data_IF_270943365353
#
_entry.id   IF_270943365353
#
_cell.length_a   1.000
_cell.length_b   1.000
_cell.length_c   1.000
_cell.angle_alpha   90.00
_cell.angle_beta   90.00
_cell.angle_gamma   90.00
#
_symmetry.space_group_name_H-M   'P 1'
#
loop_
_entity.id
_entity.type
_entity.pdbx_description
1 polymer ?
#
# COMPACT_ATOMS: atom_id res chain seq x y z
N UNK A 1 46.81 -28.13 15.40
CA UNK A 1 47.89 -29.31 15.90
C UNK A 1 46.77 -30.25 15.65
N UNK A 2 46.97 -30.94 14.87
CA UNK A 2 45.96 -32.48 14.65
C UNK A 2 45.82 -33.47 16.09
N UNK A 3 44.65 -33.82 15.44
CA UNK A 3 44.05 -34.16 16.81
C UNK A 3 45.02 -35.79 16.74
N UNK A 4 45.65 -35.39 18.74
CA UNK A 4 46.64 -37.15 18.95
C UNK A 4 46.04 -38.38 19.11
N UNK A 5 45.93 -39.03 18.46
CA UNK A 5 45.16 -40.70 18.66
C UNK A 5 45.96 -41.00 19.59
N UNK A 6 45.23 -42.14 20.38
CA UNK A 6 45.77 -43.42 21.52
C UNK A 6 45.73 -44.69 20.94
N UNK A 7 46.28 -45.20 21.75
CA UNK A 7 46.28 -46.72 22.10
C UNK A 7 45.36 -47.35 22.83
N UNK A 8 44.52 -46.57 23.47
CA UNK A 8 43.47 -47.31 24.60
C UNK A 8 42.62 -46.36 24.06
N UNK A 9 41.00 -46.94 24.25
CA UNK A 9 39.73 -46.69 24.28
C UNK A 9 39.46 -45.14 24.96
N UNK A 10 38.78 -43.86 24.65
CA UNK A 10 38.38 -43.16 25.31
C UNK A 10 37.28 -42.13 25.27
N UNK A 11 36.69 -41.75 25.92
CA UNK A 11 35.62 -40.70 25.90
C UNK A 11 36.22 -39.05 25.86
N UNK A 12 35.34 -38.56 24.19
CA UNK A 12 36.03 -36.92 24.34
C UNK A 12 34.88 -36.49 24.19
N UNK A 13 34.71 -35.24 24.63
CA UNK A 13 33.61 -34.32 24.32
C UNK A 13 34.20 -33.89 23.00
N UNK A 14 33.45 -33.66 22.13
CA UNK A 14 33.13 -32.75 21.07
C UNK A 14 32.34 -32.09 20.66
N UNK A 15 32.82 -30.91 19.75
CA UNK A 15 31.69 -29.90 19.45
C UNK A 15 31.71 -29.78 17.89
N UNK A 16 29.98 -30.31 17.41
CA UNK A 16 29.64 -30.46 16.17
C UNK A 16 29.48 -29.70 15.83
N UNK A 17 29.96 -29.90 14.21
CA UNK A 17 29.99 -28.44 13.42
C UNK A 17 28.85 -29.19 11.97
N UNK A 18 28.04 -28.10 11.92
CA UNK A 18 27.06 -27.96 10.61
C UNK A 18 28.29 -28.33 9.02
N UNK A 19 27.81 -29.42 8.30
CA UNK A 19 28.95 -29.74 7.53
C UNK A 19 29.34 -29.12 6.04
N UNK A 20 27.99 -28.25 6.13
CA UNK A 20 28.21 -26.69 5.05
C UNK A 20 29.28 -25.74 5.66
N UNK A 21 28.59 -24.83 6.69
CA UNK A 21 29.40 -24.02 7.17
C UNK A 21 30.02 -23.99 8.43
N UNK A 22 30.31 -25.20 9.07
CA UNK A 22 31.26 -25.43 10.12
C UNK A 22 30.74 -24.50 11.77
N UNK A 23 29.27 -24.09 11.33
CA UNK A 23 28.80 -23.73 12.17
C UNK A 23 28.57 -24.38 13.52
N UNK A 24 28.97 -24.11 14.79
CA UNK A 24 28.63 -24.80 15.96
C UNK A 24 27.39 -25.35 15.99
N UNK A 25 26.34 -26.68 16.06
CA UNK A 25 25.11 -27.42 16.25
C UNK A 25 24.92 -27.84 17.65
N UNK A 26 26.02 -27.85 18.80
CA UNK A 26 26.15 -28.79 19.78
C UNK A 26 27.23 -29.39 19.97
N UNK A 27 27.30 -29.90 21.44
CA UNK A 27 28.21 -30.64 22.28
C UNK A 27 27.65 -31.79 22.37
N UNK A 28 28.91 -32.97 22.28
CA UNK A 28 28.36 -34.39 22.66
C UNK A 28 29.69 -34.78 23.27
N UNK A 29 29.34 -36.05 23.71
CA UNK A 29 30.63 -37.25 24.22
C UNK A 29 30.81 -38.47 23.27
N UNK A 30 32.17 -38.47 23.03
CA UNK A 30 32.12 -39.79 21.51
C UNK A 30 32.89 -40.31 22.16
N UNK A 31 32.81 -42.02 21.94
CA UNK A 31 33.54 -43.01 22.39
C UNK A 31 34.40 -43.51 21.18
N UNK A 32 36.06 -43.17 21.29
CA UNK A 32 36.91 -42.89 20.24
C UNK A 32 37.55 -44.59 20.50
N UNK A 33 37.77 -45.32 19.76
CA UNK A 33 38.66 -46.33 19.90
C UNK A 33 40.23 -46.22 19.27
N UNK A 34 41.20 -47.01 20.07
CA UNK A 34 42.37 -47.04 19.88
C UNK A 34 42.68 -46.74 18.15
N UNK A 35 43.53 -46.18 17.98
CA UNK A 35 43.70 -45.80 16.72
C UNK A 35 43.03 -45.08 15.72
N UNK A 36 41.80 -44.63 16.38
CA UNK A 36 40.97 -43.85 15.56
C UNK A 36 40.90 -42.29 15.95
N UNK A 37 40.30 -41.41 15.00
CA UNK A 37 40.58 -39.77 14.76
C UNK A 37 39.03 -39.60 15.04
N UNK A 38 38.79 -38.34 15.31
CA UNK A 38 37.45 -37.60 15.59
C UNK A 38 36.42 -37.99 14.43
N UNK A 39 35.25 -38.38 14.71
CA UNK A 39 34.36 -38.11 13.83
C UNK A 39 34.43 -37.01 13.00
N UNK A 40 33.54 -37.29 11.86
CA UNK A 40 33.43 -36.14 10.29
C UNK A 40 32.90 -35.06 10.94
N UNK A 41 33.04 -33.45 10.89
CA UNK A 41 31.88 -32.58 10.95
C UNK A 41 32.29 -32.08 12.81
N UNK A 42 33.49 -32.45 13.63
CA UNK A 42 33.26 -32.32 14.81
C UNK A 42 34.96 -31.77 15.47
N UNK A 43 34.96 -31.04 16.46
CA UNK A 43 36.42 -30.86 17.02
C UNK A 43 36.24 -31.02 18.27
N UNK A 44 37.50 -31.42 19.33
CA UNK A 44 37.93 -31.40 20.26
C UNK A 44 37.92 -30.05 20.87
N UNK A 45 38.17 -29.01 20.05
CA UNK A 45 38.71 -27.28 20.92
C UNK A 45 36.98 -26.82 21.31
N UNK A 46 36.92 -26.48 22.11
CA UNK A 46 35.73 -26.00 23.67
C UNK A 46 35.53 -24.73 22.10
N UNK A 47 34.35 -24.35 22.01
CA UNK A 47 33.69 -23.07 21.28
C UNK A 47 33.86 -22.16 22.49
N UNK A 48 34.36 -20.21 22.11
CA UNK A 48 34.23 -19.34 23.54
C UNK A 48 32.52 -19.29 23.76
N UNK A 49 32.54 -18.40 24.73
CA UNK A 49 31.17 -18.05 25.50
C UNK A 49 30.59 -17.44 23.97
N UNK A 50 28.77 -17.75 23.62
CA UNK A 50 28.32 -17.39 22.24
C UNK A 50 27.59 -16.50 22.69
N UNK A 51 27.50 -15.37 23.10
CA UNK A 51 26.55 -14.17 22.97
C UNK A 51 25.05 -14.65 22.28
N UNK A 52 24.02 -13.78 23.28
CA UNK A 52 22.61 -13.77 22.02
C UNK A 52 22.62 -13.09 20.89
N UNK A 53 22.54 -13.37 19.74
CA UNK A 53 22.40 -13.34 18.34
C UNK A 53 23.58 -12.82 17.68
N UNK A 54 24.45 -14.46 18.53
CA UNK A 54 25.47 -14.87 17.25
C UNK A 54 25.52 -16.97 17.53
N UNK A 55 26.43 -16.80 16.37
CA UNK A 55 27.22 -18.04 15.88
C UNK A 55 28.49 -18.27 16.49
N UNK A 56 29.21 -19.62 16.71
CA UNK A 56 30.02 -19.99 15.97
C UNK A 56 30.45 -20.44 15.62
N UNK A 57 31.68 -19.89 14.66
CA UNK A 57 32.26 -20.73 13.17
C UNK A 57 33.34 -21.34 13.28
N UNK A 58 33.74 -22.34 13.08
CA UNK A 58 35.04 -23.09 13.24
C UNK A 58 35.62 -22.97 11.99
N UNK A 59 36.99 -22.66 11.74
CA UNK A 59 38.00 -22.67 10.62
C UNK A 59 38.75 -23.70 11.51
N UNK A 60 38.96 -25.01 10.25
CA UNK A 60 39.77 -26.11 10.13
C UNK A 60 41.20 -25.92 9.95
N UNK A 61 41.42 -24.46 9.09
CA UNK A 61 42.62 -24.65 8.46
C UNK A 61 43.76 -24.17 9.88
N UNK A 62 43.22 -22.73 10.51
CA UNK A 62 43.87 -22.63 11.66
C UNK A 62 43.59 -23.16 13.10
N UNK A 63 42.48 -23.90 13.26
CA UNK A 63 41.71 -24.73 14.22
C UNK A 63 41.36 -23.65 15.38
N UNK A 64 40.99 -22.57 15.01
CA UNK A 64 40.25 -21.52 15.58
C UNK A 64 38.76 -21.25 15.77
N UNK A 65 38.08 -20.43 16.63
CA UNK A 65 36.86 -20.38 16.33
C UNK A 65 36.38 -18.71 15.89
N UNK A 66 35.61 -18.07 15.07
CA UNK A 66 34.95 -17.05 14.67
C UNK A 66 33.53 -16.65 15.36
N UNK A 67 33.46 -15.76 16.12
CA UNK A 67 31.95 -15.49 16.84
C UNK A 67 31.45 -14.74 15.44
N UNK A 68 30.29 -14.66 14.46
CA UNK A 68 29.43 -14.10 13.76
C UNK A 68 28.23 -13.48 14.17
N UNK A 69 27.92 -12.53 14.37
CA UNK A 69 26.78 -12.04 14.17
C UNK A 69 25.34 -13.15 13.64
N UNK A 70 24.50 -13.09 14.49
CA UNK A 70 23.13 -14.46 14.02
C UNK A 70 22.02 -14.13 14.31
N UNK A 71 21.42 -13.08 13.25
CA UNK A 71 20.22 -12.52 12.98
C UNK A 71 19.13 -13.19 12.47
N UNK A 72 19.25 -14.86 12.01
CA UNK A 72 19.02 -15.51 11.32
C UNK A 72 16.96 -15.75 11.79
N UNK A 73 15.93 -15.91 11.43
CA UNK A 73 14.59 -15.89 11.68
C UNK A 73 14.15 -14.37 12.13
N UNK A 74 15.07 -13.90 12.41
CA UNK A 74 14.48 -11.98 12.38
C UNK A 74 13.76 -11.64 11.15
N UNK A 75 12.53 -10.27 10.99
CA UNK A 75 12.50 -9.92 10.38
C UNK A 75 12.57 -8.40 10.15
N UNK A 76 13.96 -8.10 9.36
CA UNK A 76 13.17 -6.23 9.65
C UNK A 76 13.48 -5.90 8.25
N UNK A 77 13.44 -4.52 8.26
CA UNK A 77 12.84 -3.55 7.43
C UNK A 77 13.41 -2.75 6.64
N UNK A 78 13.43 -2.48 5.56
CA UNK A 78 14.26 -1.86 4.57
C UNK A 78 13.86 -0.41 4.54
N UNK A 79 14.82 0.63 5.25
CA UNK A 79 14.67 2.22 5.67
C UNK A 79 14.33 3.34 3.81
N UNK A 80 14.07 2.33 3.00
CA UNK A 80 14.12 3.29 1.56
C UNK A 80 12.45 2.94 1.42
N UNK A 81 12.36 1.60 1.32
CA UNK A 81 10.46 1.12 0.88
C UNK A 81 10.09 1.06 2.17
N UNK A 82 10.28 0.38 3.28
CA UNK A 82 9.54 0.00 3.87
C UNK A 82 9.30 -1.32 3.94
N UNK A 83 9.95 -2.47 3.39
CA UNK A 83 9.55 -3.48 2.64
C UNK A 83 10.01 -4.54 3.65
N UNK A 84 9.87 -5.39 4.17
CA UNK A 84 10.12 -6.66 5.31
C UNK A 84 11.12 -7.54 4.24
N UNK A 85 12.29 -7.67 5.18
CA UNK A 85 13.51 -8.08 4.86
C UNK A 85 14.03 -9.80 6.11
N UNK A 86 13.91 -11.05 5.51
CA UNK A 86 13.65 -12.04 5.93
C UNK A 86 15.41 -12.24 6.36
N UNK A 87 15.83 -12.44 7.49
CA UNK A 87 17.25 -12.95 7.42
C UNK A 87 17.38 -14.27 7.63
N UNK A 88 17.40 -14.77 6.32
CA UNK A 88 18.16 -16.38 6.65
C UNK A 88 19.46 -16.89 6.88
N UNK A 89 20.54 -16.49 6.59
CA UNK A 89 21.84 -15.87 7.00
C UNK A 89 22.45 -15.27 8.08
N UNK A 90 23.39 -16.40 8.44
CA UNK A 90 24.74 -15.56 9.51
C UNK A 90 25.17 -14.56 8.99
N UNK A 91 25.18 -13.35 10.07
CA UNK A 91 26.03 -12.26 9.68
C UNK A 91 25.34 -10.87 10.43
N UNK A 92 26.26 -9.60 9.87
CA UNK A 92 25.37 -8.16 10.86
C UNK A 92 23.79 -8.26 9.49
N UNK A 93 22.90 -7.59 9.76
CA UNK A 93 21.95 -7.03 9.46
C UNK A 93 22.39 -6.15 8.11
N UNK A 94 21.97 -6.29 7.17
CA UNK A 94 22.06 -5.88 5.90
C UNK A 94 21.48 -4.22 6.15
N UNK A 95 23.08 -3.55 5.25
CA UNK A 95 23.01 -2.36 4.67
C UNK A 95 21.37 -1.59 4.81
N UNK A 96 21.26 -0.26 4.99
CA UNK A 96 19.92 0.19 5.12
C UNK A 96 18.59 -0.66 5.82
N UNK A 97 19.11 -1.94 6.73
CA UNK A 97 17.68 -1.87 7.28
C UNK A 97 17.91 -1.64 8.86
N UNK A 98 16.24 -1.64 9.39
CA UNK A 98 15.74 -1.24 10.76
C UNK A 98 15.01 -2.38 11.30
N UNK A 99 15.23 -3.00 12.34
CA UNK A 99 14.02 -3.83 13.27
C UNK A 99 12.99 -3.35 13.35
N UNK A 100 12.83 -1.79 13.42
CA UNK A 100 11.71 -0.98 13.65
C UNK A 100 10.76 -1.33 12.44
N UNK A 101 9.40 -1.80 12.64
CA UNK A 101 8.40 -1.69 11.15
C UNK A 101 7.63 -0.30 11.25
N UNK A 102 7.32 0.10 9.67
CA UNK A 102 6.66 1.30 9.90
C UNK A 102 5.18 0.82 10.33
N UNK A 103 4.93 2.12 10.85
CA UNK A 103 3.56 2.31 11.55
C UNK A 103 2.31 2.54 10.33
N UNK A 104 2.65 2.92 9.15
CA UNK A 104 1.57 3.37 7.92
C UNK A 104 2.15 2.73 7.04
N UNK A 105 1.48 2.74 5.52
CA UNK A 105 1.85 2.75 4.28
C UNK A 105 2.70 4.04 3.80
N UNK A 106 2.50 5.02 4.32
CA UNK A 106 3.13 6.05 3.65
C UNK A 106 4.43 6.38 4.50
N UNK A 107 4.70 5.45 5.83
CA UNK A 107 5.69 6.45 6.69
C UNK A 107 7.34 6.48 6.06
N UNK A 108 8.09 7.10 6.09
CA UNK A 108 9.23 7.41 5.61
C UNK A 108 10.82 7.23 6.32
N UNK A 109 11.60 6.71 6.61
CA UNK A 109 12.23 6.43 7.35
C UNK A 109 13.53 7.99 7.30
N UNK A 110 13.39 8.22 8.66
CA UNK A 110 14.37 9.61 8.48
C UNK A 110 14.94 9.93 10.07
N UNK A 111 15.90 10.24 10.54
CA UNK A 111 16.46 10.53 11.67
C UNK A 111 16.51 9.25 12.58
N UNK A 112 16.65 8.30 11.94
CA UNK A 112 16.33 6.68 12.62
C UNK A 112 15.26 6.25 13.15
N UNK A 113 13.65 6.77 12.63
CA UNK A 113 12.68 6.76 13.05
C UNK A 113 11.90 6.58 11.77
N UNK A 114 10.59 5.87 12.18
CA UNK A 114 9.56 6.26 10.61
C UNK A 114 8.49 7.01 11.14
N UNK A 115 8.20 7.86 9.92
CA UNK A 115 7.96 9.25 9.91
C UNK A 115 6.51 8.99 8.71
N UNK A 116 5.07 9.70 8.85
CA UNK A 116 4.37 9.43 7.94
C UNK A 116 4.85 10.56 6.92
N UNK A 117 5.09 10.02 5.52
CA UNK A 117 5.56 11.21 4.91
C UNK A 117 4.12 12.20 4.21
N UNK A 118 4.19 13.76 4.59
CA UNK A 118 3.18 14.05 4.30
C UNK A 118 2.73 14.84 2.75
N UNK A 119 4.10 14.73 2.33
CA UNK A 119 3.96 15.08 0.79
C UNK A 119 3.55 13.42 -0.03
N UNK A 120 3.52 12.50 0.26
CA UNK A 120 2.86 10.98 -0.06
C UNK A 120 1.30 11.10 0.58
N UNK A 121 1.31 12.04 1.78
CA UNK A 121 -0.52 11.78 2.43
C UNK A 121 -1.25 13.35 1.42
N UNK A 122 -0.52 14.02 1.22
CA UNK A 122 -1.09 15.29 0.31
C UNK A 122 -1.46 14.76 -1.50
N UNK A 123 -0.52 13.75 -1.61
CA UNK A 123 -0.38 13.14 -3.23
C UNK A 123 -1.98 12.22 -3.36
N UNK A 124 -2.08 11.29 -2.42
CA UNK A 124 -2.96 10.22 -2.09
C UNK A 124 -4.42 11.33 -1.68
N UNK A 125 -4.83 12.06 -1.24
CA UNK A 125 -5.52 13.17 -0.94
C UNK A 125 -6.18 13.95 -1.80
N UNK A 126 -5.13 14.44 -2.76
CA UNK A 126 -5.45 15.30 -3.88
C UNK A 126 -6.21 14.10 -5.29
N UNK A 127 -5.59 12.92 -4.98
CA UNK A 127 -5.88 11.64 -6.05
C UNK A 127 -7.96 11.78 -5.75
N UNK A 128 -7.76 11.26 -4.45
CA UNK A 128 -9.16 11.15 -3.61
C UNK A 128 -9.94 12.23 -4.15
N UNK A 129 -9.55 13.52 -3.87
CA UNK A 129 -10.45 14.97 -4.59
C UNK A 129 -10.69 14.66 -6.09
N UNK A 130 -9.97 14.36 -6.87
CA UNK A 130 -9.62 14.23 -7.77
C UNK A 130 -10.79 12.81 -8.53
N UNK A 131 -10.51 12.05 -7.93
CA UNK A 131 -11.72 10.89 -8.02
C UNK A 131 -12.72 11.10 -7.55
N UNK A 132 -13.13 11.68 -7.14
CA UNK A 132 -14.40 12.29 -6.05
C UNK A 132 -15.09 12.97 -7.38
N UNK A 133 -14.23 14.55 -7.75
CA UNK A 133 -14.40 15.11 -8.50
C UNK A 133 -15.51 14.33 -9.72
N UNK A 134 -14.56 13.70 -10.55
CA UNK A 134 -14.75 12.50 -11.73
C UNK A 134 -16.35 12.18 -11.46
N UNK A 135 -16.37 11.52 -10.33
CA UNK A 135 -17.53 10.29 -9.47
C UNK A 135 -18.95 11.77 -9.84
N UNK A 136 -19.07 12.83 -9.43
CA UNK A 136 -19.40 13.95 -9.22
C UNK A 136 -19.99 14.18 -11.02
N UNK A 137 -18.94 14.78 -12.11
CA UNK A 137 -18.95 15.47 -13.38
C UNK A 137 -20.12 14.36 -14.02
N UNK A 138 -19.92 13.13 -13.69
CA UNK A 138 -20.36 11.66 -14.00
C UNK A 138 -21.88 11.65 -13.86
N UNK A 139 -21.99 12.08 -12.73
CA UNK A 139 -23.73 12.57 -11.89
C UNK A 139 -24.59 12.43 -12.94
N UNK A 140 -25.84 12.39 -12.18
CA UNK A 140 -27.30 12.79 -12.47
C UNK A 140 -27.56 13.20 -11.28
N UNK A 141 -27.99 14.90 -12.01
CA UNK A 141 -28.19 15.95 -10.81
C UNK A 141 -30.19 16.22 -11.35
N UNK A 142 -31.02 15.76 -10.57
CA UNK A 142 -32.67 15.73 -11.34
C UNK A 142 -32.83 17.95 -11.46
N UNK A 143 -33.30 18.53 -12.48
CA UNK A 143 -33.73 19.42 -12.07
C UNK A 143 -35.40 19.56 -12.02
N UNK A 144 -36.14 20.76 -12.24
CA UNK A 144 -37.21 21.21 -12.34
C UNK A 144 -37.61 22.00 -13.53
N UNK A 145 -38.49 21.60 -14.34
CA UNK A 145 -38.77 22.35 -15.50
C UNK A 145 -40.27 22.33 -15.80
N UNK A 146 -40.96 23.54 -15.70
CA UNK A 146 -42.63 23.04 -16.43
C UNK A 146 -43.25 21.95 -15.60
N UNK A 147 -42.71 22.21 -14.38
CA UNK A 147 -43.72 20.77 -13.06
C UNK A 147 -42.95 19.86 -13.31
N UNK A 148 -42.18 19.18 -14.06
CA UNK A 148 -42.00 17.75 -13.74
C UNK A 148 -39.81 17.91 -13.48
N UNK A 149 -39.36 16.61 -12.65
CA UNK A 149 -38.31 16.59 -12.55
C UNK A 149 -37.60 15.84 -14.01
N UNK A 150 -36.45 16.45 -14.38
CA UNK A 150 -35.49 15.95 -15.63
C UNK A 150 -34.20 15.61 -15.09
N UNK A 151 -33.60 14.42 -15.40
CA UNK A 151 -32.44 14.05 -15.24
C UNK A 151 -31.14 15.15 -16.28
N UNK A 152 -30.59 15.51 -14.77
CA UNK A 152 -29.30 16.49 -15.74
C UNK A 152 -28.30 15.45 -15.68
N UNK A 153 -27.39 14.95 -16.20
CA UNK A 153 -25.78 14.68 -16.85
C UNK A 153 -25.53 14.36 -18.36
N UNK A 154 -24.63 13.73 -17.81
CA UNK A 154 -23.79 13.81 -19.57
C UNK A 154 -24.70 12.36 -20.04
N UNK A 155 -25.13 11.69 -19.59
CA UNK A 155 -25.54 10.52 -19.97
C UNK A 155 -27.39 10.44 -20.63
N UNK A 156 -27.79 12.09 -20.12
CA UNK A 156 -29.68 12.71 -20.57
C UNK A 156 -29.01 13.06 -21.66
N UNK A 157 -28.11 14.41 -21.35
CA UNK A 157 -27.79 15.29 -22.65
C UNK A 157 -27.20 14.34 -24.22
N UNK A 158 -26.49 13.49 -23.75
CA UNK A 158 -25.81 12.68 -25.00
C UNK A 158 -27.60 12.05 -25.66
N UNK A 159 -28.20 11.05 -25.02
CA UNK A 159 -29.87 11.25 -24.99
C UNK A 159 -30.61 11.52 -25.82
N UNK A 160 -30.44 12.97 -25.34
CA UNK A 160 -31.52 14.54 -25.73
C UNK A 160 -31.07 14.95 -27.19
N UNK A 161 -29.77 15.50 -27.01
CA UNK A 161 -28.97 15.72 -28.25
C UNK A 161 -29.77 15.30 -29.89
N UNK A 162 -29.78 13.84 -30.13
CA UNK A 162 -29.95 13.49 -31.39
C UNK A 162 -31.92 13.86 -31.55
N UNK A 163 -32.52 13.75 -30.64
CA UNK A 163 -33.65 14.00 -30.86
C UNK A 163 -34.11 15.22 -30.68
N UNK A 164 -33.73 16.78 -30.46
CA UNK A 164 -34.03 18.05 -30.78
C UNK A 164 -32.85 18.27 -31.97
N UNK A 165 -31.96 17.38 -32.13
CA UNK A 165 -31.65 18.02 -33.74
C UNK A 165 -33.16 17.27 -34.56
N UNK A 166 -33.65 15.84 -34.20
CA UNK A 166 -34.65 16.01 -35.06
C UNK A 166 -36.16 16.82 -34.79
N UNK A 167 -36.37 17.51 -33.81
CA UNK A 167 -37.10 18.28 -33.06
C UNK A 167 -36.92 19.62 -34.10
N UNK A 168 -35.55 20.21 -34.32
CA UNK A 168 -35.48 21.11 -34.75
C UNK A 168 -36.07 20.92 -36.77
N UNK A 169 -36.07 19.70 -36.95
CA UNK A 169 -36.16 19.54 -38.54
C UNK A 169 -37.33 19.09 -38.64
N UNK A 170 -38.75 19.34 -37.61
CA UNK A 170 -40.10 19.29 -37.99
C UNK A 170 -40.63 17.66 -38.06
N UNK A 171 -39.52 17.00 -37.93
CA UNK A 171 -39.85 15.44 -38.60
C UNK A 171 -40.22 14.31 -36.99
N UNK A 172 -40.23 15.00 -35.90
CA UNK A 172 -40.69 14.09 -34.80
C UNK A 172 -42.23 13.21 -35.28
N UNK A 173 -41.89 11.98 -34.51
CA UNK A 173 -42.78 11.17 -34.77
C UNK A 173 -44.24 11.68 -34.17
N UNK A 174 -45.74 11.50 -34.85
CA UNK A 174 -46.80 11.77 -34.10
C UNK A 174 -47.03 11.02 -32.92
N UNK A 175 -47.32 11.55 -31.62
CA UNK A 175 -47.48 11.04 -30.55
C UNK A 175 -45.69 10.79 -29.77
N UNK A 176 -44.86 11.68 -29.98
CA UNK A 176 -43.19 11.70 -29.19
C UNK A 176 -43.84 11.57 -27.87
N UNK A 177 -43.41 11.77 -27.03
CA UNK A 177 -43.12 11.82 -25.89
C UNK A 177 -41.67 11.89 -25.10
N UNK A 178 -41.02 12.57 -24.04
CA UNK A 178 -39.97 12.50 -23.42
C UNK A 178 -40.22 11.99 -21.69
N UNK A 179 -39.56 10.75 -21.89
CA UNK A 179 -39.37 10.07 -20.14
C UNK A 179 -38.92 10.86 -19.09
N UNK A 180 -39.77 11.43 -18.00
CA UNK A 180 -38.98 12.48 -17.01
C UNK A 180 -38.02 11.53 -15.98
N UNK A 181 -37.31 12.32 -14.85
CA UNK A 181 -36.40 11.33 -14.21
C UNK A 181 -37.69 10.92 -13.13
N UNK A 182 -38.93 10.82 -12.53
CA UNK A 182 -39.93 10.61 -12.01
C UNK A 182 -40.62 8.95 -13.21
N UNK A 183 -39.71 8.52 -13.99
CA UNK A 183 -40.54 7.73 -14.99
C UNK A 183 -42.01 8.13 -15.61
N UNK A 184 -42.20 9.49 -15.83
CA UNK A 184 -43.73 10.01 -16.20
C UNK A 184 -43.49 10.01 -17.64
N UNK A 185 -44.19 9.46 -18.51
CA UNK A 185 -43.84 9.69 -20.20
C UNK A 185 -44.54 11.21 -20.44
N UNK A 186 -44.12 12.12 -20.60
CA UNK A 186 -44.41 13.81 -20.89
C UNK A 186 -44.74 13.80 -22.69
N UNK A 187 -45.57 14.18 -23.41
CA UNK A 187 -45.99 14.77 -24.53
C UNK A 187 -45.36 15.48 -24.93
N UNK A 188 -44.38 15.90 -25.63
CA UNK A 188 -43.12 17.07 -25.80
C UNK A 188 -43.28 17.61 -27.01
N UNK A 189 -43.54 19.05 -27.31
CA UNK A 189 -43.20 19.67 -29.07
C UNK A 189 -41.81 19.93 -29.11
N UNK A 190 -41.97 20.48 -30.35
CA UNK A 190 -40.55 20.61 -30.60
C UNK A 190 -39.78 21.82 -29.84
N UNK A 191 -40.55 22.97 -29.55
CA UNK A 191 -40.16 23.76 -28.83
C UNK A 191 -39.84 23.51 -27.09
N UNK A 192 -40.61 22.85 -26.57
CA UNK A 192 -40.27 22.07 -25.14
C UNK A 192 -39.14 21.47 -25.26
N UNK A 193 -38.76 20.55 -26.09
CA UNK A 193 -37.83 19.86 -26.59
C UNK A 193 -35.92 20.90 -26.33
N UNK A 194 -36.24 21.71 -27.36
CA UNK A 194 -35.16 22.48 -27.47
C UNK A 194 -35.20 23.47 -26.02
N UNK A 195 -36.56 23.75 -25.34
CA UNK A 195 -36.29 24.49 -23.73
C UNK A 195 -35.86 23.37 -23.04
N UNK A 196 -36.02 21.96 -23.08
CA UNK A 196 -35.34 21.20 -22.07
C UNK A 196 -33.95 20.74 -22.52
N UNK A 197 -33.67 21.04 -23.49
CA UNK A 197 -31.87 21.00 -23.70
C UNK A 197 -31.27 22.16 -22.92
N UNK A 198 -31.73 23.20 -23.38
CA UNK A 198 -31.16 24.48 -23.09
C UNK A 198 -31.34 25.01 -21.65
N UNK A 199 -32.28 24.13 -21.20
CA UNK A 199 -32.10 24.40 -19.16
C UNK A 199 -31.19 23.14 -19.12
N UNK A 200 -31.48 22.08 -19.78
CA UNK A 200 -30.30 20.88 -19.32
C UNK A 200 -28.63 21.41 -19.45
N UNK A 201 -28.68 22.06 -20.08
CA UNK A 201 -27.55 22.61 -20.77
C UNK A 201 -26.82 23.83 -19.33
N UNK A 202 -27.84 24.82 -19.35
CA UNK A 202 -27.77 25.55 -17.87
C UNK A 202 -27.21 25.07 -16.28
N UNK A 203 -28.01 23.79 -16.24
CA UNK A 203 -27.96 23.24 -14.99
C UNK A 203 -26.61 22.68 -15.02
N UNK A 204 -26.26 21.30 -16.10
CA UNK A 204 -25.13 21.16 -15.71
C UNK A 204 -23.90 21.59 -16.19
N UNK A 205 -24.05 23.46 -16.41
CA UNK A 205 -23.29 23.91 -16.31
C UNK A 205 -23.19 24.64 -14.99
N UNK A 206 -24.11 25.01 -14.21
CA UNK A 206 -24.06 25.57 -13.07
C UNK A 206 -23.88 24.52 -12.04
N UNK A 207 -24.00 22.89 -11.96
CA UNK A 207 -23.35 21.68 -10.79
C UNK A 207 -22.08 21.69 -11.56
N UNK A 208 -21.48 21.69 -12.80
CA UNK A 208 -19.73 21.53 -12.66
C UNK A 208 -19.37 23.00 -12.21
N UNK A 209 -20.05 24.14 -12.05
CA UNK A 209 -19.29 25.17 -11.10
C UNK A 209 -18.92 24.85 -10.16
N UNK A 210 -20.20 24.51 -9.54
CA UNK A 210 -19.93 24.16 -7.53
C UNK A 210 -19.09 23.31 -7.90
N UNK A 211 -18.93 21.80 -8.68
CA UNK A 211 -18.20 20.58 -8.18
C UNK A 211 -16.62 21.73 -8.20
N UNK A 212 -16.69 22.05 -9.10
CA UNK A 212 -15.11 22.59 -9.52
C UNK A 212 -14.64 23.35 -8.59
N UNK A 213 -15.60 24.70 -7.88
CA UNK A 213 -15.43 25.42 -6.42
C UNK A 213 -14.95 24.42 -5.37
N UNK A 214 -15.82 23.57 -5.42
CA UNK A 214 -15.60 22.47 -3.82
C UNK A 214 -14.10 21.70 -4.25
N UNK A 215 -13.63 21.36 -5.30
CA UNK A 215 -12.69 20.87 -5.97
C UNK A 215 -11.59 21.78 -5.21
N UNK A 216 -11.66 23.06 -5.50
CA UNK A 216 -10.73 23.81 -5.40
C UNK A 216 -10.42 24.38 -4.11
N UNK A 217 -11.82 24.32 -2.86
CA UNK A 217 -11.76 24.57 -1.95
C UNK A 217 -10.71 23.34 -0.96
N UNK A 218 -11.55 22.39 -1.32
CA UNK A 218 -10.74 20.69 -0.22
C UNK A 218 -9.14 20.76 -1.12
N UNK A 219 -9.14 21.26 -2.04
CA UNK A 219 -7.02 21.03 -2.01
C UNK A 219 -6.56 22.04 -1.65
N UNK A 220 -6.95 23.25 -0.99
CA UNK A 220 -6.75 24.36 -0.83
C UNK A 220 -6.64 24.32 1.00
N UNK A 221 -7.99 23.58 1.37
CA UNK A 221 -8.01 23.34 3.08
C UNK A 221 -6.75 21.75 3.17
N UNK A 222 -6.56 21.21 3.01
CA UNK A 222 -5.83 19.86 2.73
C UNK A 222 -4.33 20.34 2.34
N UNK A 223 -4.20 21.57 1.80
CA UNK A 223 -2.51 21.94 1.61
C UNK A 223 -2.26 22.98 2.55
N UNK A 224 -3.62 23.67 3.50
CA UNK A 224 -3.10 24.08 4.66
C UNK A 224 -2.76 23.10 5.77
N UNK A 225 -2.54 21.98 5.40
CA UNK A 225 -2.93 20.73 6.95
C UNK A 225 -1.20 20.66 6.59
N UNK A 226 -0.51 20.52 8.03
CA UNK A 226 0.95 20.36 7.87
C UNK A 226 1.69 19.11 8.33
N UNK A 227 0.07 18.23 9.06
CA UNK A 227 0.21 17.12 9.57
C UNK A 227 -0.36 16.08 8.32
N UNK A 228 0.32 14.96 8.38
CA UNK A 228 0.28 14.25 7.77
C UNK A 228 -0.94 12.83 8.13
N UNK A 229 -1.44 12.68 9.19
CA UNK A 229 -2.28 12.42 9.81
C UNK A 229 -3.73 13.14 9.74
N UNK A 230 -4.08 14.03 9.83
CA UNK A 230 -4.81 15.01 9.55
C UNK A 230 -5.33 15.49 7.86
N UNK A 231 -4.28 15.52 6.96
CA UNK A 231 -4.24 15.38 5.76
C UNK A 231 -5.29 14.07 5.46
N UNK A 232 -5.07 12.68 5.81
CA UNK A 232 -5.45 11.59 5.57
C UNK A 232 -6.51 11.80 5.95
N UNK A 233 -6.84 12.19 7.09
CA UNK A 233 -8.18 12.35 7.68
C UNK A 233 -9.52 12.82 7.36
N UNK A 234 -8.90 14.27 6.45
CA UNK A 234 -9.81 15.06 5.84
C UNK A 234 -10.97 13.99 4.63
N UNK A 235 -12.30 14.77 5.47
CA UNK A 235 -12.82 13.94 4.56
C UNK A 235 -13.61 14.38 3.35
N UNK A 236 -13.71 13.92 2.53
CA UNK A 236 -13.81 14.39 0.48
C UNK A 236 -15.48 14.06 0.71
N UNK A 237 -15.90 15.24 0.03
CA UNK A 237 -17.03 15.62 -0.81
C UNK A 237 -17.93 16.88 -0.19
N UNK A 238 -18.92 16.87 -0.12
CA UNK A 238 -19.64 17.80 -0.27
C UNK A 238 -19.55 18.05 1.07
N UNK A 239 -19.64 19.55 2.24
CA UNK A 239 -20.10 19.55 2.95
C UNK A 239 -21.29 19.23 3.57
N UNK A 240 -21.08 18.75 5.38
CA UNK A 240 -22.19 18.08 5.46
C UNK A 240 -22.91 19.58 5.97
N UNK A 241 -24.36 19.64 5.37
CA UNK A 241 -25.75 20.07 5.23
C UNK A 241 -26.61 20.24 6.45
N UNK A 242 -26.16 21.06 7.51
CA UNK A 242 -26.49 21.71 8.73
C UNK A 242 -27.70 21.35 8.76
N UNK A 243 -28.89 20.14 9.04
CA UNK A 243 -29.99 20.33 8.83
C UNK A 243 -30.24 21.12 10.07
N UNK A 244 -31.37 22.53 9.87
CA UNK A 244 -31.81 23.38 10.88
C UNK A 244 -33.05 22.94 11.40
#
# INVERSE_FOLDING_TARGET
MAFKMSEETRTIRVYNLRADTNEFIGAGDVWIAPHTGLPANCTDIAPPDIPASHIAVFDPETETWSLNEDHRGETVYDTQTGNPVYISEPGPLPENTTTQAPTSPIDKFENGQWVADLATALSQKHAEINAWRNAQENGNYPFTLNGHHWDCGKASQDRLSPVTAVARQGTLPPGFFWTDADNIDVPMTADELVALEAAMQQNMVAVGFKIHERQRQMKEEVNSLTNAQAVLDYVVGWPETVKE
#
